data_IF_782124917827
#
_entry.id   IF_782124917827
#
_cell.length_a   1.000
_cell.length_b   1.000
_cell.length_c   1.000
_cell.angle_alpha   90.00
_cell.angle_beta   90.00
_cell.angle_gamma   90.00
#
_symmetry.space_group_name_H-M   'P 1'
#
loop_
_entity.id
_entity.type
_entity.pdbx_description
1 polymer ?
#
# COMPACT_ATOMS: atom_id res chain seq x y z
N UNK A 1 -12.38 -4.65 -3.05
CA UNK A 1 -12.68 -3.35 -3.01
C UNK A 1 -13.21 -3.00 -4.29
N UNK A 2 -14.29 -2.24 -4.26
CA UNK A 2 -15.53 -2.07 -5.01
C UNK A 2 -15.72 -0.51 -5.41
N UNK A 3 -15.64 0.08 -4.04
CA UNK A 3 -15.77 1.65 -3.72
C UNK A 3 -14.50 2.56 -3.20
N UNK A 4 -13.86 3.64 -4.18
CA UNK A 4 -12.29 3.87 -4.08
C UNK A 4 -12.51 4.08 -2.18
N UNK A 5 -13.61 4.95 -1.88
CA UNK A 5 -13.80 5.95 -0.65
C UNK A 5 -13.92 4.76 0.68
N UNK A 6 -13.87 3.79 0.12
CA UNK A 6 -13.91 2.33 1.60
C UNK A 6 -12.49 1.68 1.04
N UNK A 7 -11.42 2.14 0.36
CA UNK A 7 -10.32 1.37 -0.01
C UNK A 7 -9.33 1.39 1.40
N UNK A 8 -9.17 2.64 2.61
CA UNK A 8 -8.65 2.79 3.38
C UNK A 8 -9.21 1.90 4.44
N UNK A 9 -10.74 2.17 4.25
CA UNK A 9 -11.80 1.11 5.61
C UNK A 9 -11.18 -0.27 5.45
N UNK A 10 -10.83 -0.76 4.59
CA UNK A 10 -11.14 -2.22 4.00
C UNK A 10 -9.40 -2.42 4.23
N UNK A 11 -8.22 -2.03 4.03
CA UNK A 11 -7.15 -1.71 4.44
C UNK A 11 -7.24 -1.96 5.98
N UNK A 12 -7.89 -0.99 7.09
CA UNK A 12 -7.79 -0.87 8.37
C UNK A 12 -8.76 -2.72 9.00
N UNK A 13 -9.65 -2.94 7.94
CA UNK A 13 -10.31 -4.37 8.51
C UNK A 13 -9.60 -5.35 8.09
N UNK A 14 -8.87 -5.64 7.03
CA UNK A 14 -7.45 -6.65 6.66
C UNK A 14 -6.55 -6.62 7.86
N UNK A 15 -5.92 -5.44 8.19
CA UNK A 15 -5.31 -5.06 9.70
C UNK A 15 -5.66 -5.19 10.67
N UNK A 16 -6.54 -5.27 10.95
CA UNK A 16 -8.02 -5.99 12.26
C UNK A 16 -7.55 -6.92 12.27
N UNK A 17 -8.14 -7.83 11.33
CA UNK A 17 -8.29 -9.53 11.07
C UNK A 17 -7.15 -10.23 11.58
N UNK A 18 -5.87 -9.78 11.63
CA UNK A 18 -4.50 -10.22 11.35
C UNK A 18 -4.51 -10.06 13.41
N UNK A 19 -4.89 -11.27 13.94
CA UNK A 19 -4.49 -11.75 15.38
C UNK A 19 -3.23 -12.78 15.56
N UNK A 20 -2.46 -12.25 16.85
CA UNK A 20 -1.36 -13.52 16.75
C UNK A 20 -0.43 -13.71 16.36
N UNK A 21 -0.30 -12.69 15.13
CA UNK A 21 1.30 -12.83 14.37
C UNK A 21 2.69 -12.28 14.95
N UNK A 22 3.64 -12.48 14.62
CA UNK A 22 5.03 -12.61 14.76
C UNK A 22 5.77 -12.12 14.31
N UNK A 23 5.24 -11.43 13.06
CA UNK A 23 5.58 -10.96 11.45
C UNK A 23 4.95 -10.78 10.74
N UNK A 24 5.38 -9.99 9.70
CA UNK A 24 4.86 -9.06 8.86
C UNK A 24 5.51 -9.48 6.93
N UNK A 25 4.90 -9.92 6.47
CA UNK A 25 5.42 -9.94 4.86
C UNK A 25 4.11 -9.19 4.41
N UNK A 26 4.62 -8.06 3.48
CA UNK A 26 3.67 -6.61 2.89
C UNK A 26 3.97 -6.67 1.61
N UNK A 27 3.02 -7.40 0.78
CA UNK A 27 2.92 -7.54 -0.33
C UNK A 27 2.67 -5.84 -1.13
N UNK A 28 3.34 -5.03 -1.33
CA UNK A 28 2.69 -3.46 -1.59
C UNK A 28 3.01 -3.19 -3.40
N UNK A 29 1.59 -3.61 -3.62
CA UNK A 29 1.24 -3.58 -5.04
C UNK A 29 0.60 -2.22 -5.73
N UNK A 30 1.24 -1.47 -6.36
CA UNK A 30 0.84 -0.28 -7.07
C UNK A 30 -0.23 -0.45 -8.15
N UNK A 31 -0.43 -2.11 -8.75
CA UNK A 31 -1.40 -1.98 -9.79
C UNK A 31 -2.89 -1.52 -8.90
N UNK A 32 -3.24 -1.06 -7.84
CA UNK A 32 -4.46 -0.73 -7.41
C UNK A 32 -4.43 0.43 -7.63
N UNK A 33 -3.56 1.61 -8.25
CA UNK A 33 -3.74 2.52 -8.45
C UNK A 33 -4.63 3.07 -9.42
N UNK A 34 -5.31 4.17 -9.42
CA UNK A 34 -6.26 4.51 -10.70
C UNK A 34 -5.86 3.87 -12.04
N UNK A 35 -4.34 4.55 -11.99
CA UNK A 35 -4.17 4.71 -13.66
C UNK A 35 -3.25 3.75 -14.06
N UNK A 36 -2.55 2.85 -12.97
CA UNK A 36 -2.29 1.60 -13.25
C UNK A 36 -2.96 0.27 -13.13
N UNK A 37 -4.32 0.33 -13.40
CA UNK A 37 -5.24 -0.93 -13.37
C UNK A 37 -6.40 -1.05 -12.21
N UNK A 38 -5.93 -0.28 -11.48
CA UNK A 38 -6.83 0.13 -10.26
C UNK A 38 -8.18 0.73 -10.68
N UNK A 39 -9.05 0.54 -9.31
CA UNK A 39 -10.73 1.17 -8.66
C UNK A 39 -10.09 2.94 -9.29
N UNK A 40 -11.15 3.35 -10.09
CA UNK A 40 -11.01 5.08 -10.38
C UNK A 40 -11.59 5.38 -9.35
N UNK A 41 -10.26 6.91 -8.46
CA UNK A 41 -10.88 6.97 -7.33
C UNK A 41 -9.54 6.82 -6.35
N UNK A 42 -8.83 5.46 -6.32
CA UNK A 42 -7.62 5.38 -5.95
C UNK A 42 -6.53 6.05 -6.03
N UNK A 43 -6.41 7.47 -5.38
CA UNK A 43 -5.32 8.23 -5.82
C UNK A 43 -3.78 7.78 -5.20
N UNK A 44 -2.73 8.66 -5.95
CA UNK A 44 -1.44 8.61 -4.92
C UNK A 44 -1.53 9.08 -3.54
N UNK A 45 -2.38 9.81 -2.75
CA UNK A 45 -2.86 10.14 -1.56
C UNK A 45 -3.14 8.92 -0.95
N UNK A 46 -4.27 7.96 -1.84
CA UNK A 46 -4.61 6.85 -1.06
C UNK A 46 -3.61 5.79 -1.00
N UNK A 47 -2.81 5.43 -1.99
CA UNK A 47 -1.48 4.64 -1.81
C UNK A 47 -0.56 4.85 -0.45
N UNK A 48 -0.18 6.40 -0.88
CA UNK A 48 0.49 6.83 0.17
C UNK A 48 -0.04 6.54 2.13
N UNK A 49 -1.10 7.05 2.02
CA UNK A 49 -2.06 6.66 3.01
C UNK A 49 -1.79 5.36 3.35
N UNK A 50 -2.32 4.10 2.15
CA UNK A 50 -2.48 2.83 2.89
C UNK A 50 -0.83 2.54 3.28
N UNK A 51 0.06 3.08 2.51
CA UNK A 51 1.74 2.01 3.10
C UNK A 51 2.14 3.02 4.66
N UNK A 52 1.59 4.28 4.74
CA UNK A 52 1.49 4.93 6.39
C UNK A 52 0.61 3.92 7.41
N UNK A 53 -0.56 3.37 7.11
CA UNK A 53 -1.40 2.66 8.18
C UNK A 53 -0.92 1.42 7.91
N UNK A 54 -0.41 0.63 7.05
CA UNK A 54 0.30 -0.96 7.68
C UNK A 54 1.61 -0.76 8.59
N UNK A 55 2.37 0.52 7.99
CA UNK A 55 3.78 0.47 8.95
C UNK A 55 3.27 0.50 9.97
N UNK A 56 2.96 1.63 10.23
CA UNK A 56 2.16 2.21 11.95
C UNK A 56 1.74 1.44 12.64
N UNK A 57 0.71 0.21 11.42
CA UNK A 57 0.28 -0.77 12.53
C UNK A 57 0.93 -2.15 12.40
N UNK A 58 2.07 -2.76 12.21
CA UNK A 58 2.99 -3.11 12.76
C UNK A 58 3.96 -2.82 13.66
N UNK A 59 4.46 -1.40 13.83
CA UNK A 59 5.06 -0.46 14.63
C UNK A 59 4.16 -0.26 15.87
N UNK A 60 3.00 0.19 15.84
CA UNK A 60 2.38 0.36 17.08
C UNK A 60 2.46 -1.17 17.64
N UNK A 61 2.56 -2.64 17.12
CA UNK A 61 1.90 -3.66 17.85
C UNK A 61 3.99 -4.53 18.14
N UNK A 62 4.97 -3.71 17.68
CA UNK A 62 6.37 -4.24 17.68
C UNK A 62 6.25 -5.22 16.77
N UNK A 63 5.82 -5.82 16.05
CA UNK A 63 5.93 -6.51 14.50
C UNK A 63 7.08 -6.21 13.95
N UNK A 64 8.16 -6.93 13.81
CA UNK A 64 8.79 -6.85 12.62
C UNK A 64 7.85 -7.01 11.13
N UNK A 65 8.80 -6.53 10.33
CA UNK A 65 8.24 -6.09 8.96
C UNK A 65 9.38 -6.42 8.01
N UNK A 66 8.86 -7.33 6.63
CA UNK A 66 9.46 -6.66 5.47
C UNK A 66 8.36 -6.43 4.53
N UNK A 67 9.14 -6.00 3.29
CA UNK A 67 8.04 -5.95 1.70
C UNK A 67 8.82 -5.75 1.01
N UNK A 68 7.65 -6.54 -0.02
CA UNK A 68 8.35 -6.36 -1.78
C UNK A 68 7.36 -5.05 -2.40
N UNK A 69 8.19 -4.89 -3.39
CA UNK A 69 7.45 -4.06 -4.04
C UNK A 69 6.95 -4.73 -5.59
N UNK A 70 5.83 -4.28 -5.10
CA UNK A 70 4.87 -5.59 -6.01
C UNK A 70 4.40 -5.03 -7.51
N UNK A 71 3.36 -5.82 -7.81
CA UNK A 71 2.81 -5.00 -9.04
C UNK A 71 2.56 -3.77 -8.99
N UNK A 72 2.44 -2.81 -10.40
CA UNK A 72 3.05 -1.65 -10.67
C UNK A 72 3.22 -1.81 -12.18
N UNK A 73 2.65 -1.57 -12.99
CA UNK A 73 2.46 -1.88 -14.69
C UNK A 73 2.20 -0.41 -15.25
N UNK A 74 3.07 -0.27 -16.11
CA UNK A 74 3.11 0.91 -16.79
C UNK A 74 1.58 1.07 -18.26
N UNK A 75 0.35 0.08 -17.32
CA UNK A 75 -0.91 0.63 -17.96
C UNK A 75 -1.48 2.23 -18.26
N UNK A 76 -2.27 2.60 -18.48
CA UNK A 76 -2.88 3.67 -18.99
C UNK A 76 -1.91 5.26 -19.50
N UNK A 77 -0.86 4.62 -19.78
CA UNK A 77 0.01 5.48 -20.21
C UNK A 77 1.17 6.09 -18.94
N UNK A 78 1.25 5.50 -17.78
CA UNK A 78 2.20 5.73 -16.87
C UNK A 78 3.61 5.48 -17.44
N UNK A 79 4.56 6.25 -17.50
CA UNK A 79 6.20 6.25 -17.38
C UNK A 79 6.70 5.16 -16.05
N UNK A 80 8.26 4.56 -16.49
CA UNK A 80 8.66 3.82 -15.35
C UNK A 80 8.64 4.76 -14.28
N UNK A 81 9.26 6.27 -14.36
CA UNK A 81 9.47 7.12 -13.77
C UNK A 81 8.10 7.18 -12.51
N UNK A 82 7.15 7.42 -12.98
CA UNK A 82 6.00 7.45 -12.20
C UNK A 82 5.60 5.93 -11.62
N UNK A 83 5.73 5.06 -11.98
CA UNK A 83 5.72 3.48 -11.12
C UNK A 83 6.71 3.79 -10.02
N UNK A 84 7.91 4.09 -10.27
CA UNK A 84 8.71 3.88 -8.87
C UNK A 84 8.40 5.27 -8.23
N UNK A 85 7.52 6.14 -8.65
CA UNK A 85 7.25 7.41 -7.67
C UNK A 85 5.97 6.62 -6.93
N UNK A 86 5.79 5.65 -7.66
CA UNK A 86 4.34 5.61 -5.97
C UNK A 86 5.13 4.11 -5.80
N UNK A 87 6.12 3.41 -5.92
CA UNK A 87 6.87 2.14 -5.19
C UNK A 87 7.34 3.05 -4.06
N UNK A 88 8.11 4.02 -4.03
CA UNK A 88 8.68 5.25 -3.21
C UNK A 88 7.96 5.75 -2.26
N UNK A 89 6.55 5.58 -2.39
CA UNK A 89 5.79 5.99 -0.59
C UNK A 89 5.84 4.89 0.03
N UNK A 90 5.97 3.50 -0.58
CA UNK A 90 6.43 2.05 0.67
C UNK A 90 7.52 2.50 1.58
N UNK A 91 9.06 2.91 0.47
CA UNK A 91 9.74 3.30 0.91
C UNK A 91 10.30 3.86 1.98
N UNK A 92 9.28 5.22 1.72
CA UNK A 92 9.34 6.40 2.47
C UNK A 92 8.30 5.67 3.85
N UNK A 93 7.54 5.43 3.66
CA UNK A 93 6.65 4.81 4.91
C UNK A 93 7.26 4.11 5.58
N UNK A 94 7.84 3.08 5.33
CA UNK A 94 9.33 2.15 6.03
C UNK A 94 10.15 3.06 6.48
N UNK A 95 10.60 4.19 5.82
CA UNK A 95 11.78 4.61 6.28
C UNK A 95 12.02 5.37 7.22
N UNK A 96 10.51 6.08 7.65
CA UNK A 96 10.50 6.79 8.68
C UNK A 96 10.55 6.17 10.01
N UNK A 97 10.90 6.82 10.83
CA UNK A 97 11.08 6.65 11.81
C UNK A 97 10.04 6.82 13.23
#
# INVERSE_FOLDING_TARGET
VTNPERYLEETDKALAFLEGIDFLIYNAGMDTYEKAGGLKGITRAIIKARESRVVAWAKARRIPMIFALAGGYKWGGLSLEQIAELHLETIKAVAQD
#
